data_IF_968208349036
#
_entry.id   IF_968208349036
#
_cell.length_a   1.000
_cell.length_b   1.000
_cell.length_c   1.000
_cell.angle_alpha   90.00
_cell.angle_beta   90.00
_cell.angle_gamma   90.00
#
_symmetry.space_group_name_H-M   'P 1'
#
loop_
_entity.id
_entity.type
_entity.pdbx_description
1 polymer ?
#
# COMPACT_ATOMS: atom_id res chain seq x y z
N UNK A 1 10.58 5.47 4.59
CA UNK A 1 9.30 4.69 4.78
C UNK A 1 9.55 3.77 3.70
N UNK A 2 9.67 2.67 3.85
CA UNK A 2 9.68 1.37 2.95
C UNK A 2 8.54 0.25 2.92
N UNK A 3 7.80 0.29 2.01
CA UNK A 3 6.86 -0.62 2.05
C UNK A 3 6.78 -1.82 1.21
N UNK A 4 6.41 -2.88 1.37
CA UNK A 4 7.20 -4.12 0.34
C UNK A 4 5.78 -4.73 -0.72
N UNK A 5 5.78 -4.87 -1.47
CA UNK A 5 5.01 -5.49 -2.76
C UNK A 5 5.74 -6.67 -3.30
N UNK A 6 4.42 -7.57 -3.63
CA UNK A 6 4.37 -8.84 -4.15
C UNK A 6 3.41 -8.62 -5.72
N UNK A 7 4.75 -9.36 -6.66
CA UNK A 7 4.28 -9.67 -7.80
C UNK A 7 4.08 -11.04 -8.31
N UNK A 8 2.74 -11.65 -8.64
CA UNK A 8 2.46 -12.81 -8.11
C UNK A 8 2.08 -13.26 -9.75
N UNK A 9 2.91 -13.93 -10.97
CA UNK A 9 2.18 -14.72 -11.96
C UNK A 9 0.87 -15.10 -11.73
N UNK A 10 0.03 -15.09 -12.25
CA UNK A 10 -1.41 -15.51 -12.29
C UNK A 10 -1.82 -16.77 -13.68
N UNK A 11 -0.96 -16.41 -14.62
CA UNK A 11 -1.10 -17.24 -15.59
C UNK A 11 -0.42 -16.56 -16.71
N UNK A 12 -0.39 -17.03 -17.93
CA UNK A 12 0.97 -17.21 -18.82
C UNK A 12 1.13 -15.14 -19.23
N UNK A 13 -0.06 -14.44 -19.63
CA UNK A 13 -0.49 -13.72 -19.65
C UNK A 13 -0.49 -12.46 -18.35
N UNK A 14 -0.67 -12.89 -17.34
CA UNK A 14 -1.45 -12.13 -16.10
C UNK A 14 -0.33 -12.05 -15.36
N UNK A 15 -0.45 -11.01 -14.43
CA UNK A 15 0.31 -10.59 -13.37
C UNK A 15 -0.45 -9.57 -12.26
N UNK A 16 -0.42 -10.66 -11.22
CA UNK A 16 -1.02 -9.43 -10.09
C UNK A 16 -0.10 -8.83 -9.25
N UNK A 17 0.12 -7.74 -9.02
CA UNK A 17 0.13 -7.03 -7.89
C UNK A 17 -0.53 -6.96 -6.83
N UNK A 18 0.38 -6.91 -6.02
CA UNK A 18 -0.41 -6.74 -4.17
C UNK A 18 0.37 -6.01 -3.45
N UNK A 19 -0.25 -4.93 -2.56
CA UNK A 19 0.18 -4.72 -1.07
C UNK A 19 -0.24 -5.28 -0.01
N UNK A 20 1.06 -6.26 0.82
CA UNK A 20 0.30 -6.54 1.34
C UNK A 20 -0.27 -5.91 3.15
N UNK A 21 -0.01 -5.02 3.10
CA UNK A 21 0.14 -3.66 4.13
C UNK A 21 -1.47 -3.74 4.22
N UNK A 22 -1.66 -2.90 2.84
CA UNK A 22 -3.23 -2.83 2.41
C UNK A 22 -4.18 -4.11 1.84
N UNK A 23 -4.91 -4.29 2.69
CA UNK A 23 -5.85 -4.97 2.26
C UNK A 23 -6.88 -4.88 1.33
N UNK A 24 -6.70 -5.55 0.31
CA UNK A 24 -7.61 -4.87 -1.26
C UNK A 24 -6.71 -4.09 -1.75
N UNK A 25 -5.11 -3.33 -1.89
CA UNK A 25 -4.30 -2.95 -2.53
C UNK A 25 -4.09 -3.60 -3.79
N UNK A 26 -4.99 -4.72 -4.58
CA UNK A 26 -4.13 -5.31 -5.93
C UNK A 26 -4.54 -4.91 -7.59
N UNK A 27 -3.77 -5.13 -7.78
CA UNK A 27 -3.76 -4.68 -9.83
C UNK A 27 -3.61 -6.06 -10.72
N UNK A 28 -4.30 -6.46 -11.82
CA UNK A 28 -3.75 -7.17 -12.44
C UNK A 28 -3.39 -6.40 -13.80
N UNK A 29 -1.99 -6.87 -14.47
CA UNK A 29 -1.15 -6.20 -15.31
C UNK A 29 -0.66 -7.42 -16.34
N UNK A 30 -0.62 -7.09 -17.61
CA UNK A 30 -0.28 -8.34 -19.02
C UNK A 30 1.33 -8.25 -18.49
N UNK A 31 1.74 -7.78 -17.79
CA UNK A 31 3.49 -8.04 -17.95
C UNK A 31 3.83 -7.67 -16.90
N UNK A 32 5.03 -8.64 -15.79
CA UNK A 32 6.08 -8.16 -14.78
C UNK A 32 6.37 -6.82 -14.47
N UNK A 33 6.69 -6.35 -15.85
CA UNK A 33 8.05 -4.99 -16.09
C UNK A 33 6.25 -4.01 -15.63
N UNK A 34 5.55 -4.08 -16.17
CA UNK A 34 4.13 -3.05 -16.43
C UNK A 34 3.83 -3.08 -15.02
N UNK A 35 3.68 -3.85 -13.78
CA UNK A 35 3.20 -4.23 -12.79
C UNK A 35 4.06 -3.26 -11.59
N UNK A 36 5.54 -3.46 -12.15
CA UNK A 36 6.80 -2.65 -11.36
C UNK A 36 6.55 -0.82 -11.22
N UNK A 37 6.10 -1.06 -12.66
CA UNK A 37 6.10 0.28 -13.30
C UNK A 37 4.70 1.49 -12.14
N UNK A 38 3.64 -0.12 -12.54
CA UNK A 38 2.40 1.11 -11.78
C UNK A 38 2.59 0.72 -9.98
N UNK A 39 3.41 0.22 -9.31
CA UNK A 39 3.48 -0.34 -8.56
C UNK A 39 3.28 0.68 -7.43
N UNK A 40 4.10 2.52 -7.66
CA UNK A 40 3.55 3.61 -6.97
C UNK A 40 2.15 4.23 -7.26
N UNK A 41 2.01 3.92 -8.22
CA UNK A 41 0.51 4.47 -8.37
C UNK A 41 -0.86 3.93 -7.33
N UNK A 42 -0.85 2.44 -7.30
CA UNK A 42 -1.57 1.55 -6.86
C UNK A 42 -1.10 1.34 -5.71
N UNK A 43 -0.08 2.00 -4.92
CA UNK A 43 0.57 2.24 -3.72
C UNK A 43 -0.50 3.67 -3.21
N UNK A 44 -0.19 4.78 -4.10
CA UNK A 44 -1.03 6.08 -3.64
C UNK A 44 -2.31 6.23 -3.93
N UNK A 45 -3.07 5.35 -4.91
CA UNK A 45 -4.79 5.32 -4.66
C UNK A 45 -4.96 4.72 -3.43
N UNK A 46 -3.94 3.44 -2.81
CA UNK A 46 -4.76 2.51 -1.89
C UNK A 46 -4.45 3.95 -0.35
N UNK A 47 -3.16 4.47 -0.19
CA UNK A 47 -3.12 5.58 0.80
C UNK A 47 -4.18 6.75 0.61
N UNK A 48 -4.42 7.15 -0.95
CA UNK A 48 -5.63 7.88 -0.65
C UNK A 48 -6.92 7.69 -0.55
N UNK A 49 -7.39 6.39 -0.74
CA UNK A 49 -8.63 5.67 -0.16
C UNK A 49 -8.49 6.03 1.50
N UNK A 50 -7.56 5.26 2.32
CA UNK A 50 -7.34 5.32 3.67
C UNK A 50 -7.47 6.77 3.69
N UNK A 51 -7.04 7.81 3.10
CA UNK A 51 -7.03 9.25 3.54
C UNK A 51 -8.47 9.98 3.47
N UNK A 52 -8.96 9.21 2.62
CA UNK A 52 -10.73 10.00 2.19
C UNK A 52 -11.46 9.01 3.42
N UNK A 53 -11.07 7.82 3.44
CA UNK A 53 -12.46 7.37 4.69
C UNK A 53 -11.90 7.31 6.12
N UNK A 54 -10.90 8.57 6.15
CA UNK A 54 -10.36 8.51 8.00
C UNK A 54 -9.77 7.36 8.71
N UNK A 55 -9.46 6.77 7.78
CA UNK A 55 -8.59 5.12 7.94
C UNK A 55 -7.15 5.18 8.16
N UNK A 56 -6.57 4.72 9.21
CA UNK A 56 -5.21 4.88 9.56
C UNK A 56 -3.80 4.05 8.23
N UNK A 57 -3.31 4.72 7.54
CA UNK A 57 -2.16 4.24 6.93
C UNK A 57 -1.57 2.83 7.77
N UNK A 58 -1.55 1.25 7.45
CA UNK A 58 -0.72 0.59 7.89
C UNK A 58 0.72 0.98 8.19
N UNK A 59 1.43 0.99 9.15
CA UNK A 59 2.80 0.59 9.22
C UNK A 59 3.96 -0.27 8.63
N UNK A 60 4.84 -0.19 7.36
CA UNK A 60 5.26 -1.01 6.70
C UNK A 60 5.93 -1.70 7.49
N UNK A 61 4.91 -3.57 7.12
CA UNK A 61 5.84 -4.57 7.64
C UNK A 61 6.50 -5.49 6.42
N UNK A 62 7.85 -5.91 7.72
CA UNK A 62 8.55 -7.09 6.71
C UNK A 62 7.71 -8.07 6.55
N UNK A 63 7.99 -8.27 5.03
CA UNK A 63 7.46 -9.40 4.79
C UNK A 63 7.97 -10.82 4.05
N UNK A 64 8.03 -11.71 5.02
CA UNK A 64 9.30 -12.51 4.67
C UNK A 64 8.41 -13.49 2.64
N UNK A 65 9.72 -12.98 1.98
CA UNK A 65 9.27 -13.26 0.53
C UNK A 65 8.87 -12.03 -0.61
N UNK A 66 8.92 -11.45 0.33
CA UNK A 66 8.51 -10.08 -0.85
C UNK A 66 10.21 -9.42 -1.43
N UNK A 67 10.04 -9.79 -2.48
CA UNK A 67 11.21 -9.41 -3.92
C UNK A 67 11.68 -7.67 -3.99
N UNK A 68 10.82 -6.95 -4.09
CA UNK A 68 10.24 -6.18 -4.33
C UNK A 68 9.98 -4.87 -3.08
N UNK A 69 10.08 -3.43 -3.53
CA UNK A 69 9.68 -2.36 -2.44
C UNK A 69 9.77 -1.36 -3.16
N UNK A 70 8.75 -0.33 -2.59
CA UNK A 70 8.90 1.25 -2.69
C UNK A 70 9.26 1.96 -1.76
N UNK A 71 10.59 2.84 -2.18
CA UNK A 71 10.60 4.17 -1.32
C UNK A 71 9.79 4.98 -1.48
N UNK A 72 9.14 5.39 -0.06
CA UNK A 72 8.40 6.89 -0.04
C UNK A 72 9.31 7.77 -0.07
N UNK A 73 8.73 8.63 -0.69
CA UNK A 73 9.47 10.31 -0.66
C UNK A 73 9.54 10.69 0.81
N UNK A 74 10.59 11.47 1.39
CA UNK A 74 10.25 12.25 2.51
C UNK A 74 9.11 12.74 2.87
N UNK A 75 8.87 13.50 2.31
CA UNK A 75 7.58 14.77 2.62
C UNK A 75 6.27 14.25 2.33
N UNK A 76 5.92 12.90 1.07
CA UNK A 76 4.70 11.89 1.68
C UNK A 76 4.61 10.92 2.65
N UNK A 77 6.19 10.41 3.18
CA UNK A 77 6.45 9.77 4.48
C UNK A 77 5.84 10.56 5.57
N UNK A 78 5.90 12.21 5.97
CA UNK A 78 5.38 13.16 7.05
C UNK A 78 4.36 13.31 6.94
N UNK A 79 3.12 13.33 5.62
CA UNK A 79 2.05 13.40 5.16
C UNK A 79 1.63 11.82 6.27
N UNK A 80 1.82 11.10 5.61
CA UNK A 80 1.11 9.75 6.18
C UNK A 80 1.12 9.66 7.94
N UNK A 81 2.21 10.13 8.20
CA UNK A 81 2.74 9.95 9.88
C UNK A 81 2.17 11.00 10.56
N UNK A 82 2.00 12.13 10.08
CA UNK A 82 1.07 13.16 10.56
C UNK A 82 -0.49 12.88 10.08
N UNK A 83 -1.15 12.34 9.43
CA UNK A 83 -2.61 11.42 9.64
C UNK A 83 -3.12 10.65 10.56
N UNK A 84 -1.89 9.51 10.32
CA UNK A 84 -1.80 8.94 11.51
C UNK A 84 -1.92 9.16 13.10
N UNK A 85 -1.23 10.08 13.27
CA UNK A 85 -1.08 11.21 14.51
C UNK A 85 -2.37 12.00 14.61
N UNK A 86 -3.02 12.45 13.59
CA UNK A 86 -4.46 13.03 13.30
C UNK A 86 -5.72 12.14 13.97
N UNK A 87 -5.74 10.62 13.66
CA UNK A 87 -6.43 9.57 13.98
C UNK A 87 -6.65 9.50 15.17
N UNK A 88 -5.73 9.30 16.14
CA UNK A 88 -5.06 9.31 17.10
C UNK A 88 -5.71 10.01 17.95
N UNK A 89 -5.40 11.37 17.92
CA UNK A 89 -5.83 12.11 18.67
C UNK A 89 -7.20 12.79 18.55
N UNK A 90 -8.00 12.23 17.44
CA UNK A 90 -9.37 12.06 17.15
C UNK A 90 -10.22 11.41 17.77
N UNK A 91 -9.91 10.54 18.29
CA UNK A 91 -10.44 9.44 18.73
C UNK A 91 -11.67 8.74 17.54
N UNK A 92 -10.96 9.08 16.46
CA UNK A 92 -12.07 8.38 15.45
C UNK A 92 -11.35 7.02 14.86
N UNK A 93 -10.94 6.14 15.68
CA UNK A 93 -10.65 4.99 15.86
C UNK A 93 -12.16 4.23 15.31
N UNK A 94 -12.15 4.02 14.15
CA UNK A 94 -13.39 2.33 13.61
C UNK A 94 -12.22 1.41 13.60
N UNK A 95 -12.20 0.74 14.56
CA UNK A 95 -11.59 -0.73 14.71
C UNK A 95 -12.31 -1.29 13.95
N UNK A 96 -12.45 -1.40 12.93
CA UNK A 96 -13.13 -2.04 11.82
C UNK A 96 -12.44 -3.78 12.28
N UNK A 97 -12.69 -3.99 13.56
CA UNK A 97 -12.82 -5.96 13.31
C UNK A 97 -13.65 -6.91 12.15
N UNK A 98 -13.60 -7.16 11.17
CA UNK A 98 -13.59 -8.19 10.83
C UNK A 98 -12.60 -9.40 10.42
#
# INVERSE_FOLDING_TARGET
MQFFYVIRKLNDAQYELRFPDFVGAKEIYNSEQEARKEAMGVFLEAVQERFENKQRIPMPSQIPGSRDSLNVPGTFRELIIQHNMSMESLGEIQDVNE
#
